data_IF_807717140668
#
_entry.id   IF_807717140668
#
_cell.length_a   1.000
_cell.length_b   1.000
_cell.length_c   1.000
_cell.angle_alpha   90.00
_cell.angle_beta   90.00
_cell.angle_gamma   90.00
#
_symmetry.space_group_name_H-M   'P 1'
#
loop_
_entity.id
_entity.type
_entity.pdbx_description
1 polymer ?
#
# COMPACT_ATOMS: atom_id res chain seq x y z
N UNK A 1 15.75 11.61 75.18
CA UNK A 1 16.74 11.56 74.00
C UNK A 1 15.64 12.04 72.71
N UNK A 2 16.12 13.18 71.99
CA UNK A 2 15.16 13.57 71.18
C UNK A 2 15.05 12.58 69.71
N UNK A 3 13.62 12.60 68.80
CA UNK A 3 13.75 12.41 67.76
C UNK A 3 14.63 13.00 66.32
N UNK A 4 15.09 12.84 65.73
CA UNK A 4 15.58 13.73 64.34
C UNK A 4 14.70 13.42 63.44
N UNK A 5 13.74 14.39 63.18
CA UNK A 5 12.88 14.60 61.60
C UNK A 5 13.71 14.75 60.53
N UNK A 6 13.28 13.50 59.94
CA UNK A 6 14.27 13.57 58.48
C UNK A 6 13.52 14.70 57.56
N UNK A 7 13.89 15.57 56.87
CA UNK A 7 13.47 16.07 55.84
C UNK A 7 13.46 15.72 53.99
N UNK A 8 12.09 15.77 54.12
CA UNK A 8 11.76 14.60 52.82
C UNK A 8 12.41 16.30 51.75
N UNK A 9 13.27 15.66 50.69
CA UNK A 9 13.79 16.20 49.48
C UNK A 9 12.17 16.09 48.37
N UNK A 10 12.17 17.69 47.84
CA UNK A 10 11.11 17.80 46.88
C UNK A 10 11.43 16.98 45.90
N UNK A 11 10.74 16.24 45.05
CA UNK A 11 11.01 16.13 44.02
C UNK A 11 11.31 16.47 42.78
N UNK A 12 12.00 16.37 41.91
CA UNK A 12 12.33 16.69 40.87
C UNK A 12 11.27 15.86 39.65
N UNK A 13 10.53 17.34 39.12
CA UNK A 13 9.81 17.05 37.90
C UNK A 13 10.84 16.57 36.71
N UNK A 14 10.85 15.49 36.25
CA UNK A 14 11.63 15.40 34.97
C UNK A 14 10.87 15.95 33.84
N UNK A 15 11.14 17.25 33.25
CA UNK A 15 10.17 17.60 32.20
C UNK A 15 10.75 16.53 31.08
N UNK A 16 9.43 15.85 30.60
CA UNK A 16 9.81 14.91 29.49
C UNK A 16 9.67 15.80 28.32
N UNK A 17 9.83 16.73 27.54
CA UNK A 17 10.02 17.37 26.31
C UNK A 17 10.58 16.77 25.59
N UNK A 18 10.53 15.39 25.13
CA UNK A 18 11.60 14.95 24.53
C UNK A 18 11.69 15.56 22.79
N UNK A 19 12.92 16.28 22.88
CA UNK A 19 13.28 17.16 21.67
C UNK A 19 13.20 16.26 20.45
N UNK A 20 12.04 16.36 19.55
CA UNK A 20 11.62 15.99 18.18
C UNK A 20 13.85 16.67 18.11
N UNK A 21 14.59 15.31 17.06
CA UNK A 21 15.65 15.72 16.88
C UNK A 21 15.45 15.96 15.30
N UNK A 22 15.77 17.14 14.73
CA UNK A 22 15.12 17.42 13.39
C UNK A 22 15.63 16.27 12.49
N UNK A 23 14.59 15.81 11.69
CA UNK A 23 14.86 14.88 10.52
C UNK A 23 15.15 15.31 9.92
N UNK A 24 17.27 15.06 9.73
CA UNK A 24 17.89 15.57 9.06
C UNK A 24 17.38 15.04 7.49
N UNK A 25 16.83 16.19 6.74
CA UNK A 25 16.41 16.22 5.53
C UNK A 25 17.56 15.56 4.90
N UNK A 26 17.21 14.05 4.49
CA UNK A 26 17.85 13.68 3.59
C UNK A 26 17.08 14.31 2.24
N UNK A 27 18.22 14.52 1.54
CA UNK A 27 17.84 16.04 0.72
C UNK A 27 16.62 15.30 -0.49
N UNK A 28 15.71 16.08 -0.63
CA UNK A 28 14.82 15.53 -1.09
C UNK A 28 15.36 15.02 -2.52
N UNK A 29 15.25 14.08 -2.88
CA UNK A 29 15.64 12.94 -4.20
C UNK A 29 14.95 13.55 -5.51
N UNK A 30 15.45 14.18 -6.79
CA UNK A 30 14.92 14.64 -7.27
C UNK A 30 13.66 13.60 -7.76
N UNK A 31 12.72 13.75 -8.30
CA UNK A 31 11.18 12.98 -8.54
C UNK A 31 12.12 12.31 -9.68
N UNK A 32 12.45 12.81 -10.79
CA UNK A 32 12.77 12.22 -12.15
C UNK A 32 14.18 10.61 -11.38
N UNK A 33 15.16 11.46 -10.79
CA UNK A 33 16.06 10.53 -10.06
C UNK A 33 15.53 9.14 -9.44
N UNK A 34 14.99 9.23 -9.02
CA UNK A 34 13.44 8.22 -8.05
C UNK A 34 12.91 7.18 -9.06
N UNK A 35 12.10 7.71 -9.80
CA UNK A 35 10.96 7.38 -10.93
C UNK A 35 12.20 7.18 -12.10
N UNK A 36 13.15 6.80 -12.10
CA UNK A 36 14.03 6.40 -13.55
C UNK A 36 13.30 5.05 -13.64
N UNK A 37 12.75 4.67 -14.80
CA UNK A 37 11.58 3.72 -15.47
C UNK A 37 12.40 2.23 -15.04
N UNK A 38 13.55 2.24 -15.87
CA UNK A 38 14.31 1.19 -16.07
C UNK A 38 14.33 0.98 -14.21
N UNK A 39 14.19 1.42 -13.32
CA UNK A 39 14.34 0.88 -11.97
C UNK A 39 13.17 0.79 -11.04
N UNK A 40 11.86 1.05 -11.66
CA UNK A 40 10.47 1.54 -11.49
C UNK A 40 9.82 0.27 -11.25
N UNK A 41 9.08 -0.17 -10.34
CA UNK A 41 7.95 -0.67 -11.19
C UNK A 41 6.50 -0.47 -10.36
N UNK A 42 4.72 -0.14 -10.89
CA UNK A 42 3.89 0.41 -10.87
C UNK A 42 3.61 -0.93 -10.14
N UNK A 43 3.27 -1.02 -8.70
CA UNK A 43 2.26 -1.91 -7.67
C UNK A 43 0.91 -1.68 -7.54
N UNK A 44 -0.15 -2.33 -7.72
CA UNK A 44 -1.51 -2.27 -7.81
C UNK A 44 -1.80 -3.90 -6.38
N UNK A 45 -3.08 -2.51 -5.32
CA UNK A 45 -3.15 -3.68 -4.50
C UNK A 45 -4.19 -3.67 -4.27
N UNK A 46 -4.57 -5.14 -4.60
CA UNK A 46 -6.14 -5.67 -4.81
C UNK A 46 -7.06 -5.23 -5.41
N UNK A 47 -6.89 -4.52 -6.48
CA UNK A 47 -7.60 -3.57 -7.54
C UNK A 47 -8.66 -4.45 -8.14
N UNK A 48 -9.08 -5.77 -7.36
CA UNK A 48 -10.02 -6.63 -7.98
C UNK A 48 -11.58 -6.23 -7.60
N UNK A 49 -12.54 -6.73 -8.89
CA UNK A 49 -14.01 -6.55 -9.05
C UNK A 49 -14.41 -6.72 -7.45
N UNK A 50 -14.21 -7.95 -6.77
CA UNK A 50 -14.81 -8.54 -5.67
C UNK A 50 -14.37 -7.69 -4.37
N UNK A 51 -13.47 -6.69 -4.66
CA UNK A 51 -12.77 -6.03 -3.63
C UNK A 51 -13.17 -4.19 -3.75
N UNK A 52 -13.10 -3.53 -4.96
CA UNK A 52 -13.21 -2.60 -5.41
C UNK A 52 -14.61 -2.39 -6.44
N UNK A 53 -14.63 -3.33 -6.81
CA UNK A 53 -15.87 -3.37 -7.96
C UNK A 53 -17.28 -3.02 -6.83
N UNK A 54 -18.51 -2.76 -7.89
CA UNK A 54 -19.87 -2.53 -7.34
C UNK A 54 -20.15 -3.47 -6.18
N UNK A 55 -19.80 -5.02 -6.59
CA UNK A 55 -20.75 -6.00 -5.67
C UNK A 55 -19.31 -6.57 -4.77
N UNK A 56 -18.68 -5.37 -4.66
CA UNK A 56 -17.38 -5.76 -3.14
C UNK A 56 -17.78 -6.03 -1.64
N UNK A 57 -17.53 -7.03 -1.01
CA UNK A 57 -17.81 -6.97 0.72
C UNK A 57 -17.96 -5.66 1.16
N UNK A 58 -17.15 -4.37 1.20
CA UNK A 58 -16.61 -3.36 1.81
C UNK A 58 -17.44 -2.22 0.88
N UNK A 59 -18.97 -1.88 1.40
CA UNK A 59 -19.30 -1.12 0.95
C UNK A 59 -18.91 0.74 0.97
N UNK A 60 -18.48 0.87 2.07
CA UNK A 60 -17.83 2.10 2.61
C UNK A 60 -15.98 2.08 1.84
N UNK A 61 -15.65 0.98 1.47
CA UNK A 61 -14.74 1.19 0.79
C UNK A 61 -14.77 1.44 -0.62
N UNK A 62 -15.69 0.70 -1.34
CA UNK A 62 -16.42 1.40 -2.50
C UNK A 62 -16.54 2.43 -3.07
N UNK A 63 -17.40 3.23 -2.41
CA UNK A 63 -17.44 4.61 -2.02
C UNK A 63 -16.25 5.20 -1.63
N UNK A 64 -15.13 4.91 -1.07
CA UNK A 64 -14.04 6.05 -0.89
C UNK A 64 -13.30 5.94 -2.14
N UNK A 65 -13.37 4.30 -3.07
CA UNK A 65 -12.65 4.34 -4.39
C UNK A 65 -13.89 5.21 -5.39
N UNK A 66 -14.82 5.18 -5.37
CA UNK A 66 -15.53 5.96 -6.36
C UNK A 66 -15.17 7.39 -6.11
N UNK A 67 -15.43 8.12 -5.18
CA UNK A 67 -15.08 9.05 -4.58
C UNK A 67 -13.53 10.01 -4.53
N UNK A 68 -12.72 8.99 -4.44
CA UNK A 68 -11.55 9.41 -4.99
C UNK A 68 -11.21 9.64 -6.14
N UNK A 69 -12.07 8.89 -7.14
CA UNK A 69 -11.44 8.55 -8.45
C UNK A 69 -10.40 7.70 -9.20
N UNK A 70 -10.06 6.73 -7.88
CA UNK A 70 -9.09 6.30 -8.13
C UNK A 70 -8.70 5.01 -9.46
N UNK A 71 -10.16 4.34 -9.33
CA UNK A 71 -10.01 3.52 -10.94
C UNK A 71 -9.54 3.97 -12.05
N UNK A 72 -10.10 5.44 -12.16
CA UNK A 72 -9.41 6.43 -13.45
C UNK A 72 -8.42 6.85 -13.27
N UNK A 73 -8.20 6.93 -12.16
CA UNK A 73 -6.41 7.88 -12.09
C UNK A 73 -5.61 6.74 -12.21
N UNK A 74 -6.15 5.46 -11.01
CA UNK A 74 -5.15 4.31 -11.62
C UNK A 74 -4.76 4.02 -12.79
N UNK A 75 -5.94 3.60 -13.95
CA UNK A 75 -5.85 3.12 -14.95
C UNK A 75 -5.56 4.30 -15.75
N UNK A 76 -5.29 5.51 -16.27
CA UNK A 76 -4.36 6.25 -16.83
C UNK A 76 -3.18 6.17 -15.98
N UNK A 77 -2.26 6.03 -14.59
CA UNK A 77 -1.94 5.83 -14.25
C UNK A 77 -0.66 4.51 -14.67
N UNK A 78 -1.38 3.13 -15.15
CA UNK A 78 -0.65 2.19 -15.76
C UNK A 78 -0.46 2.11 -16.91
N UNK A 79 -1.49 2.86 -17.71
CA UNK A 79 -1.34 3.33 -18.85
C UNK A 79 0.52 3.94 -19.59
N UNK A 80 0.15 4.80 -18.71
CA UNK A 80 1.93 5.67 -18.70
C UNK A 80 2.96 4.94 -17.94
N UNK A 81 2.92 3.90 -17.09
CA UNK A 81 3.16 2.99 -17.16
C UNK A 81 3.91 2.10 -17.84
N UNK A 82 3.21 1.20 -18.69
CA UNK A 82 2.93 0.41 -19.54
C UNK A 82 3.89 1.04 -20.55
N UNK A 83 3.44 2.50 -21.30
CA UNK A 83 4.20 3.44 -22.21
C UNK A 83 5.62 3.94 -22.10
N UNK A 84 6.05 3.87 -20.79
CA UNK A 84 7.33 4.08 -20.40
C UNK A 84 8.00 3.14 -20.24
N UNK A 85 7.83 1.75 -20.52
CA UNK A 85 8.59 0.39 -20.43
C UNK A 85 8.45 0.05 -18.64
N UNK A 86 8.01 0.86 -17.93
CA UNK A 86 7.97 0.05 -16.30
C UNK A 86 7.00 -0.71 -16.09
N UNK A 87 7.27 -1.98 -15.44
CA UNK A 87 6.91 -2.89 -15.59
C UNK A 87 5.67 -2.54 -14.07
N UNK A 88 4.55 -2.98 -14.57
CA UNK A 88 3.08 -2.94 -13.54
C UNK A 88 2.94 -5.01 -13.48
N UNK A 89 3.15 -4.50 -11.79
CA UNK A 89 2.48 -5.86 -11.01
C UNK A 89 1.03 -5.52 -10.15
N UNK A 90 0.31 -6.81 -10.89
CA UNK A 90 -1.10 -6.64 -10.11
C UNK A 90 -0.77 -7.95 -8.78
N UNK A 91 -1.39 -7.38 -7.39
CA UNK A 91 -0.79 -7.65 -6.28
C UNK A 91 -2.43 -8.44 -6.18
N UNK A 92 -3.29 -9.57 -5.90
CA UNK A 92 -4.27 -10.20 -6.16
C UNK A 92 -4.34 -10.77 -4.96
N UNK A 93 -5.52 -10.53 -3.83
CA UNK A 93 -5.98 -11.46 -3.13
C UNK A 93 -6.87 -12.98 -3.14
N UNK A 94 -6.69 -13.76 -3.55
CA UNK A 94 -6.91 -15.02 -3.84
C UNK A 94 -7.16 -16.03 -3.08
N UNK A 95 -8.30 -16.68 -2.94
CA UNK A 95 -8.53 -18.23 -2.52
C UNK A 95 -8.20 -19.47 -2.95
N UNK A 96 -8.64 -20.54 -2.53
CA UNK A 96 -9.06 -21.73 -3.30
C UNK A 96 -10.33 -22.01 -2.81
N UNK A 97 -10.91 -22.56 -3.73
CA UNK A 97 -12.63 -22.85 -3.76
C UNK A 97 -12.67 -23.63 -2.56
N UNK A 98 -11.99 -24.68 -1.83
CA UNK A 98 -12.53 -25.08 -0.23
C UNK A 98 -12.03 -24.00 0.81
N UNK A 99 -11.72 -23.48 0.28
CA UNK A 99 -10.95 -22.40 1.10
C UNK A 99 -9.70 -23.19 2.02
N UNK A 100 -9.22 -23.92 1.91
CA UNK A 100 -7.96 -24.84 2.50
C UNK A 100 -6.87 -23.90 2.23
N UNK A 101 -6.04 -23.50 3.33
CA UNK A 101 -4.82 -22.99 3.37
C UNK A 101 -5.37 -21.32 3.38
N UNK A 102 -6.73 -20.81 3.86
CA UNK A 102 -6.52 -19.42 4.13
C UNK A 102 -6.88 -19.70 5.46
N UNK A 103 -6.08 -18.14 6.10
CA UNK A 103 -6.04 -18.01 7.32
C UNK A 103 -7.29 -17.16 8.13
N UNK A 104 -8.23 -17.30 9.24
CA UNK A 104 -8.53 -16.40 9.99
C UNK A 104 -8.61 -15.75 11.20
N UNK A 105 -7.09 -15.93 11.37
CA UNK A 105 -6.89 -15.43 12.65
C UNK A 105 -6.37 -13.77 12.61
N UNK A 106 -7.61 -13.02 12.34
CA UNK A 106 -7.78 -11.60 12.36
C UNK A 106 -9.11 -11.61 12.32
N UNK A 107 -9.99 -10.79 12.40
CA UNK A 107 -11.29 -10.38 12.09
C UNK A 107 -12.00 -9.85 10.06
N UNK A 108 -10.23 -9.51 9.69
CA UNK A 108 -10.65 -8.89 8.34
C UNK A 108 -10.52 -10.82 7.69
N UNK A 109 -9.78 -11.28 7.67
CA UNK A 109 -9.66 -12.03 6.81
C UNK A 109 -10.88 -13.19 7.42
N UNK A 110 -11.21 -13.30 8.95
CA UNK A 110 -12.60 -14.21 9.16
C UNK A 110 -13.64 -13.77 8.28
N UNK A 111 -14.05 -12.48 8.41
CA UNK A 111 -14.80 -11.74 7.29
C UNK A 111 -14.78 -12.09 5.78
N UNK A 112 -13.78 -12.03 5.19
CA UNK A 112 -13.37 -12.57 3.64
C UNK A 112 -13.76 -13.93 3.78
N UNK A 113 -13.57 -14.83 5.27
CA UNK A 113 -13.79 -16.20 4.73
C UNK A 113 -15.45 -16.91 4.56
N UNK A 114 -15.92 -15.78 5.45
CA UNK A 114 -17.59 -16.16 5.46
C UNK A 114 -18.33 -15.53 3.88
N UNK A 115 -17.90 -14.64 3.16
CA UNK A 115 -17.90 -14.14 1.91
C UNK A 115 -19.02 -14.99 1.00
N UNK A 116 -19.72 -14.79 0.52
CA UNK A 116 -20.74 -15.60 -0.52
C UNK A 116 -19.53 -15.83 -1.88
N UNK A 117 -18.44 -14.26 -1.67
CA UNK A 117 -17.96 -14.20 -3.18
C UNK A 117 -16.92 -14.71 -2.93
N UNK A 118 -15.92 -15.30 -3.19
CA UNK A 118 -14.85 -16.00 -3.39
C UNK A 118 -13.87 -15.60 -4.45
N UNK A 119 -12.70 -15.39 -3.93
CA UNK A 119 -11.94 -14.96 -5.05
C UNK A 119 -10.61 -15.76 -5.63
N UNK A 120 -11.54 -16.86 -5.88
CA UNK A 120 -10.66 -18.08 -6.88
C UNK A 120 -9.92 -17.54 -8.43
N UNK A 121 -9.06 -17.97 -8.62
CA UNK A 121 -8.30 -17.84 -9.72
C UNK A 121 -9.25 -18.13 -10.92
N UNK A 122 -8.69 -17.34 -12.06
CA UNK A 122 -9.41 -17.09 -12.89
C UNK A 122 -11.44 -16.64 -12.90
N UNK A 123 -11.78 -16.26 -11.74
CA UNK A 123 -13.06 -16.15 -11.62
C UNK A 123 -12.93 -14.67 -11.88
N UNK A 124 -14.30 -14.11 -12.35
CA UNK A 124 -15.16 -12.82 -12.24
C UNK A 124 -14.36 -11.66 -10.86
N UNK A 125 -15.13 -12.53 -9.88
CA UNK A 125 -14.52 -12.11 -8.67
C UNK A 125 -13.18 -11.37 -8.08
N UNK A 126 -12.25 -12.34 -8.63
CA UNK A 126 -10.80 -11.94 -8.31
C UNK A 126 -10.10 -11.62 -10.00
N UNK A 127 -10.83 -10.81 -10.80
CA UNK A 127 -10.16 -10.45 -12.33
C UNK A 127 -10.23 -8.88 -11.79
N UNK A 128 -9.30 -7.94 -12.42
CA UNK A 128 -8.69 -6.81 -12.07
C UNK A 128 -9.87 -5.30 -12.51
N UNK A 129 -10.52 -4.77 -11.92
CA UNK A 129 -11.33 -3.71 -12.54
C UNK A 129 -11.21 -3.27 -13.73
N UNK A 130 -12.21 -2.89 -14.89
CA UNK A 130 -12.01 -2.81 -16.13
C UNK A 130 -11.02 -1.48 -17.06
N UNK A 131 -10.92 -0.75 -15.70
CA UNK A 131 -9.78 0.70 -16.02
C UNK A 131 -8.39 0.10 -15.87
N UNK A 132 -8.25 -1.25 -15.51
CA UNK A 132 -6.50 -1.26 -14.91
C UNK A 132 -6.53 -2.42 -16.54
N UNK A 133 -7.65 -3.01 -16.87
CA UNK A 133 -7.49 -4.03 -17.95
C UNK A 133 -5.93 -5.03 -18.20
N UNK A 134 -6.14 -5.91 -17.87
CA UNK A 134 -4.43 -6.86 -17.52
C UNK A 134 -4.02 -6.62 -18.63
N UNK A 135 -2.55 -6.35 -19.39
CA UNK A 135 -2.11 -6.62 -20.62
C UNK A 135 -0.88 -7.87 -20.33
N UNK A 136 -0.57 -8.26 -21.50
CA UNK A 136 0.11 -9.49 -21.67
C UNK A 136 1.51 -9.30 -21.24
N UNK A 137 1.92 -7.79 -21.18
CA UNK A 137 3.06 -7.81 -20.22
C UNK A 137 3.05 -7.54 -18.64
N UNK A 138 2.05 -7.54 -18.21
CA UNK A 138 1.73 -7.67 -16.78
C UNK A 138 1.94 -8.70 -15.70
N UNK A 139 2.43 -8.69 -15.20
CA UNK A 139 2.36 -9.26 -13.90
C UNK A 139 1.40 -9.12 -12.59
N UNK A 140 0.99 -10.67 -12.36
CA UNK A 140 -0.22 -11.04 -11.53
C UNK A 140 0.45 -11.86 -10.67
N UNK A 141 1.10 -11.25 -9.35
CA UNK A 141 1.21 -11.90 -8.07
C UNK A 141 -0.53 -12.31 -7.12
N UNK A 142 -0.42 -13.32 -7.35
CA UNK A 142 -1.47 -14.40 -6.18
C UNK A 142 -1.04 -14.47 -4.65
N UNK A 143 -1.88 -13.99 -3.68
CA UNK A 143 -1.53 -14.87 -2.18
C UNK A 143 -2.75 -15.50 -2.26
N UNK A 144 -3.17 -16.43 -1.35
CA UNK A 144 -3.79 -17.28 -0.40
C UNK A 144 -3.73 -16.85 0.56
N UNK A 145 -3.24 -16.64 1.17
CA UNK A 145 -3.43 -16.23 2.63
C UNK A 145 -2.62 -14.40 2.83
N UNK A 146 -2.39 -13.96 4.10
CA UNK A 146 -2.00 -12.87 4.77
C UNK A 146 -2.60 -11.69 4.01
N UNK A 147 -2.11 -10.40 4.64
CA UNK A 147 -2.21 -9.47 4.14
C UNK A 147 -1.44 -8.33 2.99
N UNK A 148 0.10 -8.89 3.40
CA UNK A 148 0.85 -8.37 2.63
C UNK A 148 1.35 -9.20 1.88
N UNK A 149 1.22 -8.66 0.32
CA UNK A 149 1.42 -9.18 -0.98
C UNK A 149 2.89 -9.83 -0.98
N UNK A 150 4.10 -8.96 -0.11
CA UNK A 150 5.59 -9.71 0.06
C UNK A 150 5.44 -11.15 0.45
N UNK A 151 4.51 -11.45 1.66
CA UNK A 151 4.70 -12.22 2.06
C UNK A 151 4.34 -13.76 1.72
N UNK A 152 5.55 -14.86 0.88
CA UNK A 152 5.48 -16.03 0.95
C UNK A 152 4.80 -15.88 -0.82
N UNK A 153 4.99 -15.53 -1.34
CA UNK A 153 4.72 -14.75 -2.91
C UNK A 153 5.94 -14.61 -3.70
N UNK A 154 5.82 -14.82 -5.38
CA UNK A 154 7.17 -14.18 -5.74
C UNK A 154 7.16 -12.54 -5.92
N UNK A 155 6.98 -11.96 -5.07
CA UNK A 155 7.23 -10.45 -5.57
C UNK A 155 8.46 -9.75 -5.28
N UNK A 156 8.93 -10.08 -4.41
CA UNK A 156 10.15 -9.47 -4.46
C UNK A 156 10.96 -10.28 -5.07
N UNK A 157 11.47 -11.52 -5.90
CA UNK A 157 12.10 -11.65 -6.36
C UNK A 157 12.15 -11.51 -8.22
N UNK A 158 10.64 -11.48 -8.46
CA UNK A 158 10.03 -10.71 -9.35
C UNK A 158 11.20 -9.29 -9.23
N UNK A 159 10.30 -8.46 -8.28
CA UNK A 159 11.09 -7.09 -8.68
C UNK A 159 12.94 -6.92 -7.99
N UNK A 160 13.30 -8.01 -8.03
CA UNK A 160 14.95 -7.97 -8.02
C UNK A 160 15.21 -8.32 -8.91
N UNK A 161 14.76 -9.39 -9.68
CA UNK A 161 15.07 -9.92 -11.16
C UNK A 161 15.01 -8.70 -12.11
N UNK A 162 13.76 -7.92 -12.18
CA UNK A 162 14.03 -6.48 -12.66
C UNK A 162 14.72 -5.45 -12.25
N UNK A 163 15.61 -5.64 -11.43
CA UNK A 163 16.72 -4.40 -11.43
C UNK A 163 15.98 -3.04 -10.42
N UNK A 164 14.43 -3.42 -9.94
CA UNK A 164 13.67 -2.41 -9.25
C UNK A 164 14.25 -2.08 -8.14
N UNK A 165 14.29 -0.70 -7.74
CA UNK A 165 14.69 -0.09 -6.73
C UNK A 165 13.65 0.26 -6.37
N UNK A 166 12.87 1.08 -6.73
CA UNK A 166 11.52 2.25 -6.35
C UNK A 166 10.53 1.55 -6.85
N UNK A 167 9.35 1.34 -5.66
CA UNK A 167 8.15 0.59 -6.11
C UNK A 167 6.88 2.28 -6.00
N UNK A 168 5.97 2.15 -6.84
CA UNK A 168 4.89 3.34 -7.09
C UNK A 168 3.69 2.24 -6.38
N UNK A 169 3.55 2.55 -5.83
CA UNK A 169 2.76 1.82 -4.24
C UNK A 169 1.10 2.34 -4.84
N UNK A 170 0.08 1.49 -5.02
CA UNK A 170 -1.25 1.98 -5.46
C UNK A 170 -2.37 0.61 -5.01
N UNK A 171 -3.46 1.43 -4.67
CA UNK A 171 -4.72 0.22 -4.65
C UNK A 171 -5.40 0.52 -3.48
N UNK A 172 -5.63 -0.23 -3.15
CA UNK A 172 -6.53 -0.62 -1.68
C UNK A 172 -6.18 -1.85 -0.33
N UNK A 173 -6.20 -1.52 0.74
CA UNK A 173 -6.93 -0.51 1.52
C UNK A 173 -5.72 0.31 2.29
N UNK A 174 -5.83 1.55 1.99
CA UNK A 174 -4.85 2.31 2.63
C UNK A 174 -3.98 1.90 3.96
N UNK A 175 -5.25 1.75 4.87
CA UNK A 175 -4.81 1.49 5.94
C UNK A 175 -4.78 0.26 6.51
N UNK A 176 -4.72 -1.08 5.31
CA UNK A 176 -4.16 -2.47 6.03
C UNK A 176 -3.23 -2.74 4.95
N UNK A 177 -4.29 -2.96 3.45
CA UNK A 177 -3.41 -3.88 2.53
C UNK A 177 -2.26 -2.85 1.69
N UNK A 178 -2.41 -1.64 1.54
CA UNK A 178 -1.42 -1.10 1.39
C UNK A 178 -0.16 -0.61 2.00
N UNK A 179 -0.68 -0.59 3.34
CA UNK A 179 0.59 -0.27 4.74
C UNK A 179 1.38 -1.55 4.74
N UNK A 180 0.68 -2.65 4.79
CA UNK A 180 1.60 -4.01 4.85
C UNK A 180 2.47 -3.58 3.54
N UNK A 181 1.82 -3.74 2.09
CA UNK A 181 3.26 -3.73 1.16
C UNK A 181 4.29 -2.53 1.18
N UNK A 182 4.02 -1.14 1.80
CA UNK A 182 4.92 -0.25 2.24
C UNK A 182 5.73 -0.89 2.89
N UNK A 183 5.70 -0.90 4.30
CA UNK A 183 6.34 -1.84 5.26
C UNK A 183 7.38 -2.75 4.97
N UNK A 184 6.70 -3.72 4.11
CA UNK A 184 7.27 -4.70 3.75
C UNK A 184 8.29 -4.74 2.35
N UNK A 185 8.07 -3.62 1.83
CA UNK A 185 9.08 -2.70 0.66
C UNK A 185 9.63 -1.82 1.32
N UNK A 186 9.59 -1.48 2.71
CA UNK A 186 10.85 -0.43 3.02
C UNK A 186 12.13 -1.52 3.92
N UNK A 187 11.39 -2.54 4.34
CA UNK A 187 11.70 -3.21 4.91
C UNK A 187 13.09 -4.43 4.27
N UNK A 188 13.16 -4.52 2.86
CA UNK A 188 13.65 -5.29 1.79
C UNK A 188 14.59 -3.92 1.31
N UNK A 189 14.65 -2.67 1.64
CA UNK A 189 15.63 -1.70 1.21
C UNK A 189 14.90 -0.85 -0.38
N UNK A 190 13.54 -1.27 -1.05
CA UNK A 190 12.80 -0.34 -1.65
C UNK A 190 12.22 1.12 -1.40
N UNK A 191 12.77 2.01 -2.43
CA UNK A 191 12.08 3.29 -2.37
C UNK A 191 10.50 3.01 -2.59
N UNK A 192 10.30 3.88 -1.49
CA UNK A 192 8.42 4.08 -1.96
C UNK A 192 7.68 5.02 -2.42
N UNK A 193 7.09 5.23 -3.33
CA UNK A 193 6.42 6.61 -3.94
C UNK A 193 4.74 6.06 -4.01
N UNK A 194 4.31 7.01 -3.27
CA UNK A 194 2.71 6.55 -3.26
C UNK A 194 1.79 8.08 -3.99
N UNK A 195 1.29 7.44 -4.89
CA UNK A 195 0.19 8.83 -5.58
C UNK A 195 -1.02 8.60 -4.40
N UNK A 196 -1.01 9.81 -3.85
CA UNK A 196 -2.53 9.64 -3.03
C UNK A 196 -3.77 9.82 -3.30
N UNK A 197 -3.45 10.37 -4.87
CA UNK A 197 -5.10 9.80 -5.87
C UNK A 197 -4.91 8.52 -6.31
N UNK A 198 -3.99 7.99 -5.98
CA UNK A 198 -4.44 6.41 -6.45
C UNK A 198 -4.32 5.40 -5.98
N UNK A 199 -4.82 5.75 -4.28
CA UNK A 199 -4.80 5.08 -2.80
C UNK A 199 -6.25 5.25 -2.47
N UNK A 200 -6.79 4.40 -1.76
CA UNK A 200 -8.24 4.68 -0.86
C UNK A 200 -8.02 3.68 0.44
N UNK A 201 -8.78 4.37 1.47
CA UNK A 201 -9.46 3.13 2.71
C UNK A 201 -10.53 4.17 3.63
N UNK A 202 -10.69 3.62 4.43
CA UNK A 202 -11.97 3.89 5.28
C UNK A 202 -11.29 4.00 6.38
N UNK A 203 -12.20 4.88 7.52
CA UNK A 203 -12.85 6.05 7.18
C UNK A 203 -12.19 7.11 6.69
N UNK A 204 -12.43 8.40 6.15
CA UNK A 204 -11.56 9.21 5.05
C UNK A 204 -10.87 10.20 5.64
N UNK A 205 -11.71 10.46 7.29
CA UNK A 205 -10.60 11.21 7.73
C UNK A 205 -9.14 10.26 8.54
N UNK A 206 -9.84 8.82 8.76
CA UNK A 206 -8.35 8.24 9.39
C UNK A 206 -7.58 8.04 8.16
N UNK A 207 -7.73 7.59 6.44
CA UNK A 207 -6.84 8.05 5.76
C UNK A 207 -5.70 9.43 5.25
N UNK A 208 -6.48 10.49 5.98
CA UNK A 208 -6.00 11.57 5.81
C UNK A 208 -4.97 11.89 7.26
N UNK A 209 -5.20 11.34 7.78
CA UNK A 209 -3.72 11.05 9.29
C UNK A 209 -2.97 9.65 8.77
N UNK A 210 -3.56 8.78 7.96
CA UNK A 210 -1.98 8.14 7.73
C UNK A 210 -1.70 8.79 7.04
N UNK A 211 -2.31 9.33 5.95
CA UNK A 211 -1.22 10.26 4.64
C UNK A 211 0.09 11.07 5.43
N UNK A 212 -0.94 12.04 6.42
CA UNK A 212 0.22 12.81 7.19
C UNK A 212 1.42 12.23 7.88
N UNK A 213 0.62 11.55 9.00
CA UNK A 213 1.46 11.06 10.30
C UNK A 213 1.94 9.28 10.12
N UNK A 214 1.57 8.54 8.65
CA UNK A 214 2.70 7.16 8.75
C UNK A 214 2.94 7.39 7.21
N UNK A 215 2.45 7.61 6.36
CA UNK A 215 2.81 7.31 4.83
C UNK A 215 4.23 8.54 4.62
N UNK A 216 4.03 9.75 5.41
CA UNK A 216 5.03 10.89 5.40
C UNK A 216 6.14 10.29 6.23
N UNK A 217 6.46 9.73 6.75
CA UNK A 217 7.71 8.48 7.16
C UNK A 217 8.17 7.58 6.42
N UNK A 218 7.07 6.69 5.80
CA UNK A 218 7.90 5.88 4.97
C UNK A 218 7.94 5.77 3.42
N UNK A 219 7.51 6.78 2.76
CA UNK A 219 7.05 7.06 1.08
C UNK A 219 7.23 8.58 0.70
N UNK A 220 7.19 8.36 -0.35
CA UNK A 220 7.65 10.01 -1.31
C UNK A 220 5.92 10.16 -1.75
N UNK A 221 5.21 11.24 -0.77
CA UNK A 221 3.60 10.91 -1.38
C UNK A 221 3.31 12.22 -2.33
N UNK A 222 3.04 12.02 -3.57
CA UNK A 222 3.01 12.63 -5.07
C UNK A 222 1.50 12.56 -5.42
N UNK A 223 1.41 13.22 -6.39
CA UNK A 223 0.12 12.44 -7.13
C UNK A 223 0.09 12.12 -8.48
N UNK A 224 -0.41 11.22 -8.84
CA UNK A 224 -0.57 10.35 -10.11
C UNK A 224 0.15 11.23 -11.40
N UNK A 225 -0.13 12.56 -11.16
CA UNK A 225 -0.04 13.17 -12.44
C UNK A 225 2.03 13.60 -12.50
N UNK A 226 2.09 13.63 -11.26
CA UNK A 226 3.52 13.99 -11.22
C UNK A 226 4.80 12.68 -11.54
N UNK A 227 4.20 11.39 -11.07
CA UNK A 227 4.69 10.26 -11.51
C UNK A 227 4.79 10.07 -12.68
N UNK A 228 3.73 10.60 -13.59
CA UNK A 228 3.78 10.44 -15.20
C UNK A 228 4.53 10.78 -15.66
N UNK A 229 4.66 12.45 -15.52
CA UNK A 229 5.72 13.27 -15.48
C UNK A 229 7.45 13.08 -15.46
N UNK A 230 7.14 12.37 -14.52
CA UNK A 230 8.73 11.77 -13.97
C UNK A 230 9.33 10.78 -15.70
N UNK A 231 8.38 9.72 -15.74
CA UNK A 231 8.39 8.66 -16.52
C UNK A 231 8.42 9.07 -18.02
N UNK A 232 7.73 10.40 -18.54
CA UNK A 232 7.99 10.88 -19.47
C UNK A 232 9.22 11.47 -20.22
N UNK A 233 10.03 11.81 -19.06
CA UNK A 233 11.51 12.15 -19.09
C UNK A 233 12.47 11.25 -19.60
#
# INVERSE_FOLDING_TARGET
MPRTRGTRQSGDSVDGTVALLPVSSTMPRDLGSLLTPAHSALLTMECQEAVIGDHALFPALVEAVHTSGLRRNLGALAGRARAAGVPVVHNLALRRPDGGGSATNCKLLALGRRSSTVLTAGSSAAALVPELGPEPGDYQVGRLHGVSPFHGTELDPILRNLGVTTVVVTGVSLNVGVLGLVIEAVNRGFQVVLPRDCVAGTPPEYVALLLEHTYGLLATIVTSAEVAAAWER
#
